data_IF_784641426224
#
_entry.id   IF_784641426224
#
_cell.length_a   1.000
_cell.length_b   1.000
_cell.length_c   1.000
_cell.angle_alpha   90.00
_cell.angle_beta   90.00
_cell.angle_gamma   90.00
#
_symmetry.space_group_name_H-M   'P 1'
#
loop_
_entity.id
_entity.type
_entity.pdbx_description
1 polymer ?
#
# COMPACT_ATOMS: atom_id res chain seq x y z
N UNK A 1 -8.58 9.95 0.21
CA UNK A 1 -6.98 9.62 0.39
C UNK A 1 -6.82 10.44 -0.76
N UNK A 2 -5.51 10.62 -0.21
CA UNK A 2 -4.40 11.29 -1.43
C UNK A 2 -3.14 10.60 -1.40
N UNK A 3 -2.67 9.87 -2.96
CA UNK A 3 -1.41 9.84 -3.21
C UNK A 3 -0.57 11.56 -3.06
N UNK A 4 0.28 11.80 -2.14
CA UNK A 4 1.44 12.49 -2.34
C UNK A 4 2.98 12.18 -2.64
N UNK A 5 3.10 12.53 -3.72
CA UNK A 5 4.95 12.87 -4.33
C UNK A 5 5.78 14.05 -4.36
N UNK A 6 6.71 14.02 -4.02
CA UNK A 6 7.35 15.61 -3.57
C UNK A 6 9.23 14.43 -3.34
N UNK A 7 9.50 15.68 -2.76
CA UNK A 7 11.05 15.80 -2.45
C UNK A 7 11.04 16.14 -1.23
N UNK A 8 12.12 15.67 -0.07
CA UNK A 8 12.31 16.06 0.98
C UNK A 8 13.58 16.21 1.25
N UNK A 9 14.28 17.74 2.49
CA UNK A 9 15.89 17.29 2.93
C UNK A 9 15.40 18.73 3.81
N UNK A 10 16.64 18.85 4.67
CA UNK A 10 16.62 19.29 5.77
C UNK A 10 17.34 21.07 4.73
N UNK A 11 16.13 21.74 5.82
CA UNK A 11 16.29 23.59 5.11
C UNK A 11 18.07 23.94 5.20
N UNK A 12 18.94 23.19 6.29
CA UNK A 12 20.03 23.89 6.53
C UNK A 12 20.90 22.68 7.21
N UNK A 13 22.35 22.73 6.88
CA UNK A 13 23.10 21.67 7.21
C UNK A 13 23.08 21.10 8.70
N UNK A 14 23.82 20.08 9.38
CA UNK A 14 24.03 19.85 10.60
C UNK A 14 22.57 20.33 11.66
N UNK A 15 21.21 20.23 11.37
CA UNK A 15 20.40 19.53 12.19
C UNK A 15 20.67 18.47 12.59
N UNK A 16 20.17 17.95 14.03
CA UNK A 16 20.49 16.99 14.73
C UNK A 16 19.36 16.15 14.47
N UNK A 17 19.67 14.55 13.94
CA UNK A 17 18.43 13.90 13.73
C UNK A 17 18.77 12.41 14.72
N UNK A 18 18.17 11.77 15.30
CA UNK A 18 18.09 10.53 15.64
C UNK A 18 18.07 9.32 14.66
N UNK A 19 17.70 9.44 14.04
CA UNK A 19 17.34 8.03 12.74
C UNK A 19 18.62 8.61 11.55
N UNK A 20 19.17 7.51 11.35
CA UNK A 20 19.87 7.51 10.18
C UNK A 20 19.11 7.16 8.70
N UNK A 21 19.53 7.75 7.92
CA UNK A 21 19.13 7.38 6.35
C UNK A 21 20.15 6.45 6.04
N UNK A 22 19.40 4.91 4.95
CA UNK A 22 20.37 4.12 4.62
C UNK A 22 21.17 4.52 3.16
N UNK A 23 20.41 5.66 2.58
CA UNK A 23 21.12 5.31 1.03
C UNK A 23 21.36 7.20 0.60
N UNK A 24 21.45 7.90 1.52
CA UNK A 24 20.96 9.32 1.97
C UNK A 24 21.73 10.06 3.05
N UNK A 25 21.73 11.58 2.96
CA UNK A 25 21.55 12.54 4.42
C UNK A 25 20.64 13.02 4.21
N UNK A 26 19.99 13.62 5.39
CA UNK A 26 18.89 14.50 5.58
C UNK A 26 19.07 15.69 5.04
N UNK A 27 20.58 16.42 4.51
CA UNK A 27 20.57 17.29 4.35
C UNK A 27 20.45 17.48 2.13
N UNK A 28 21.25 16.14 1.78
CA UNK A 28 20.87 15.63 0.07
C UNK A 28 19.58 15.23 -0.09
N UNK A 29 18.83 14.57 1.01
CA UNK A 29 16.99 14.44 1.14
C UNK A 29 16.97 13.14 0.06
N UNK A 30 15.71 13.20 0.04
CA UNK A 30 15.15 12.18 -0.88
C UNK A 30 14.17 12.37 -1.55
N UNK A 31 13.46 12.03 -2.59
CA UNK A 31 12.24 11.68 -3.40
C UNK A 31 11.52 11.17 -2.59
N UNK A 32 9.97 11.09 -2.31
CA UNK A 32 8.99 10.57 -1.82
C UNK A 32 8.29 9.86 -2.38
N UNK A 33 7.35 8.98 -1.78
CA UNK A 33 5.33 8.64 -2.43
C UNK A 33 5.32 8.53 -0.41
N UNK A 34 4.09 9.01 -0.93
CA UNK A 34 3.28 8.25 0.54
C UNK A 34 1.71 8.59 0.53
N UNK A 35 1.19 7.91 1.30
CA UNK A 35 -0.58 8.41 1.39
C UNK A 35 -1.31 8.81 2.36
N UNK A 36 -1.92 9.51 2.10
CA UNK A 36 -2.53 10.36 3.57
C UNK A 36 -4.04 10.81 3.45
N UNK A 37 -4.46 10.08 4.37
CA UNK A 37 -6.21 10.29 4.52
C UNK A 37 -6.73 11.70 4.87
N UNK A 38 -6.99 12.37 3.42
CA UNK A 38 -7.68 13.13 3.31
C UNK A 38 -8.52 13.09 1.92
N UNK A 39 -8.98 13.92 2.05
CA UNK A 39 -9.89 14.55 0.92
C UNK A 39 -9.06 14.89 -0.20
N UNK A 40 -8.57 16.52 0.14
CA UNK A 40 -8.20 17.32 -0.16
C UNK A 40 -6.77 18.24 1.11
N UNK A 41 -5.39 18.17 0.21
CA UNK A 41 -4.55 19.18 1.37
C UNK A 41 -4.12 20.29 0.81
N UNK A 42 -4.74 20.68 -0.24
CA UNK A 42 -4.21 21.74 -1.11
C UNK A 42 -3.64 23.08 -0.63
N UNK A 43 -3.27 24.29 -1.06
CA UNK A 43 -3.32 25.41 0.04
C UNK A 43 -4.99 26.37 -0.63
N UNK A 44 -5.35 25.27 -0.80
CA UNK A 44 -7.13 26.11 -1.13
C UNK A 44 -8.07 24.88 0.22
N UNK A 45 -7.45 24.38 0.50
CA UNK A 45 -8.38 23.37 1.71
C UNK A 45 -7.53 23.18 3.10
N UNK A 46 -6.53 24.02 3.20
CA UNK A 46 -5.68 24.10 4.39
C UNK A 46 -4.36 25.24 4.33
N UNK A 47 -4.00 25.69 5.67
CA UNK A 47 -2.77 26.39 5.08
C UNK A 47 -1.73 25.34 4.88
N UNK A 48 -0.70 26.29 4.57
CA UNK A 48 0.32 25.12 3.67
C UNK A 48 0.99 24.71 5.30
N UNK A 49 1.42 25.21 6.42
CA UNK A 49 1.89 24.54 7.56
C UNK A 49 1.23 23.44 7.70
N UNK A 50 -0.05 23.87 7.93
CA UNK A 50 -1.14 22.65 7.92
C UNK A 50 -0.41 21.35 7.08
N UNK A 51 -0.73 21.39 5.83
CA UNK A 51 -0.08 20.20 4.69
C UNK A 51 0.83 19.98 5.29
N UNK A 52 2.09 20.59 5.23
CA UNK A 52 3.44 20.50 4.96
C UNK A 52 3.66 19.50 6.29
N UNK A 53 3.01 19.57 7.43
CA UNK A 53 2.99 18.87 8.64
C UNK A 53 2.28 17.38 8.45
N UNK A 54 0.99 17.77 7.94
CA UNK A 54 1.10 16.16 7.62
C UNK A 54 1.65 15.40 6.54
N UNK A 55 2.34 15.60 5.48
CA UNK A 55 3.44 15.19 4.57
C UNK A 55 4.50 14.64 5.16
N UNK A 56 5.08 15.49 6.38
CA UNK A 56 6.15 15.16 6.81
C UNK A 56 5.77 13.93 7.54
N UNK A 57 4.81 14.14 8.19
CA UNK A 57 4.84 12.80 9.33
C UNK A 57 4.64 11.60 8.75
N UNK A 58 3.37 11.78 7.73
CA UNK A 58 3.42 10.56 6.85
C UNK A 58 4.97 10.15 6.22
N UNK A 59 6.04 10.77 5.99
CA UNK A 59 7.35 10.56 5.59
C UNK A 59 7.62 9.76 6.51
N UNK A 60 8.05 10.56 7.69
CA UNK A 60 8.23 9.79 8.68
C UNK A 60 8.44 8.72 9.19
N UNK A 61 6.43 7.87 9.12
CA UNK A 61 5.83 7.20 9.89
C UNK A 61 6.63 6.61 8.27
N UNK A 62 6.44 6.61 7.05
CA UNK A 62 6.93 5.51 6.30
C UNK A 62 8.22 5.28 5.85
N UNK A 63 9.10 5.87 5.63
CA UNK A 63 10.26 6.25 5.50
C UNK A 63 11.26 5.20 6.71
N UNK A 64 10.63 5.72 8.06
CA UNK A 64 11.43 5.39 9.46
C UNK A 64 11.99 6.51 9.88
N UNK A 65 12.47 7.65 9.28
CA UNK A 65 13.11 9.11 9.66
C UNK A 65 12.84 10.16 10.12
N UNK A 66 13.39 11.14 11.03
CA UNK A 66 12.28 12.34 11.30
C UNK A 66 12.71 13.31 11.35
N UNK A 67 12.36 13.82 10.33
CA UNK A 67 12.51 15.34 10.35
C UNK A 67 11.59 16.04 10.88
N UNK A 68 12.06 17.12 10.88
CA UNK A 68 10.81 18.72 11.57
C UNK A 68 9.56 19.09 10.84
N UNK A 69 8.62 19.26 11.66
CA UNK A 69 7.11 19.62 10.68
C UNK A 69 7.22 20.57 10.20
N UNK A 70 8.10 21.53 10.62
CA UNK A 70 7.89 22.85 10.47
C UNK A 70 8.96 23.42 8.91
N UNK A 71 8.21 24.18 8.23
CA UNK A 71 9.10 24.78 7.26
C UNK A 71 10.17 25.69 7.53
N UNK A 72 10.59 25.77 8.85
CA UNK A 72 11.89 26.64 8.66
C UNK A 72 13.08 25.68 9.12
N UNK A 73 12.64 24.12 9.11
CA UNK A 73 13.87 23.09 9.63
C UNK A 73 13.34 22.29 8.08
N UNK A 74 12.42 22.03 7.08
CA UNK A 74 12.50 20.56 6.62
C UNK A 74 12.00 21.65 4.97
N UNK A 75 12.48 21.57 3.93
CA UNK A 75 12.16 21.78 2.93
C UNK A 75 11.81 20.86 2.23
N UNK A 76 10.35 21.17 1.49
CA UNK A 76 9.35 20.54 0.84
C UNK A 76 9.65 21.12 -0.33
N UNK A 77 9.59 20.37 -1.51
CA UNK A 77 9.22 20.65 -2.90
C UNK A 77 8.84 20.10 -3.97
N UNK A 78 8.70 20.02 -5.29
CA UNK A 78 7.94 19.33 -6.19
C UNK A 78 7.21 18.40 -5.58
N UNK A 79 6.17 19.40 -5.07
CA UNK A 79 4.93 18.24 -4.40
C UNK A 79 3.82 17.77 -5.48
N UNK A 80 3.54 17.24 -5.49
CA UNK A 80 2.36 16.79 -6.44
C UNK A 80 1.06 15.93 -6.05
N UNK A 81 0.48 16.15 -5.82
CA UNK A 81 -1.16 15.49 -5.04
C UNK A 81 -1.95 15.20 -5.88
N UNK A 82 -2.48 13.51 -6.29
CA UNK A 82 -3.12 12.96 -6.97
C UNK A 82 -4.17 12.28 -6.07
N UNK A 83 -5.73 12.82 -6.62
CA UNK A 83 -6.51 12.12 -5.86
C UNK A 83 -6.57 10.69 -6.48
N UNK A 84 -7.07 10.23 -4.90
CA UNK A 84 -6.84 8.35 -5.84
C UNK A 84 -8.69 7.85 -5.63
N UNK A 85 -8.97 7.33 -7.21
CA UNK A 85 -9.77 6.98 -7.43
C UNK A 85 -11.12 6.75 -6.32
N UNK A 86 -12.20 7.64 -6.37
CA UNK A 86 -13.11 7.54 -4.72
C UNK A 86 -13.35 5.62 -4.22
N UNK A 87 -13.36 4.90 -5.25
CA UNK A 87 -13.97 3.56 -5.08
C UNK A 87 -12.99 2.85 -4.34
N UNK A 88 -11.53 3.08 -4.84
CA UNK A 88 -10.08 2.86 -4.33
C UNK A 88 -10.40 3.46 -2.81
N UNK A 89 -10.16 4.23 -2.36
CA UNK A 89 -10.16 4.98 -0.83
C UNK A 89 -10.99 4.17 -0.07
N UNK A 90 -12.38 3.68 -0.47
CA UNK A 90 -13.50 3.17 0.61
C UNK A 90 -12.54 1.92 0.42
N UNK A 91 -12.62 1.11 -0.22
CA UNK A 91 -11.78 -0.39 0.23
C UNK A 91 -10.32 -0.27 0.85
N UNK A 92 -10.13 0.71 0.32
CA UNK A 92 -8.69 1.04 1.71
C UNK A 92 -8.72 1.71 3.51
N UNK A 93 -10.10 2.32 3.27
CA UNK A 93 -10.18 2.59 4.58
C UNK A 93 -10.73 1.58 5.29
N UNK A 94 -11.90 0.58 4.70
CA UNK A 94 -11.60 -0.77 5.18
C UNK A 94 -10.82 -1.49 5.58
N UNK A 95 -9.47 -1.65 5.24
CA UNK A 95 -8.61 -2.56 5.12
C UNK A 95 -7.60 -2.09 6.04
N UNK A 96 -7.79 -0.78 6.29
CA UNK A 96 -6.90 0.02 7.07
C UNK A 96 -5.25 -0.02 7.66
N UNK A 97 -5.11 -0.49 6.10
CA UNK A 97 -3.15 -1.09 6.10
C UNK A 97 -2.61 -0.23 5.03
N UNK A 98 -1.42 0.36 5.75
CA UNK A 98 -0.63 0.98 4.64
C UNK A 98 -0.07 0.94 3.40
N UNK A 99 0.66 -0.91 4.30
CA UNK A 99 1.19 -1.83 3.12
C UNK A 99 0.16 -2.19 2.31
N UNK A 100 -1.08 -2.22 2.35
CA UNK A 100 -2.05 -2.90 1.32
C UNK A 100 -1.95 -1.92 0.66
N UNK A 101 -2.51 -0.56 0.84
CA UNK A 101 -3.22 0.55 0.22
C UNK A 101 -1.67 1.14 -0.91
N UNK A 102 -0.67 1.28 -0.11
CA UNK A 102 0.60 1.23 -1.22
C UNK A 102 0.27 0.28 -2.25
N UNK A 103 0.21 -1.18 -1.93
CA UNK A 103 0.42 -2.13 -3.34
C UNK A 103 -0.76 -2.27 -3.94
N UNK A 104 -1.63 -1.72 -3.72
CA UNK A 104 -3.23 -1.94 -4.15
C UNK A 104 -2.86 -0.75 -5.43
N UNK A 105 -2.69 0.77 -5.24
CA UNK A 105 -2.52 1.88 -5.88
C UNK A 105 -1.49 1.33 -6.59
N UNK A 106 -0.30 0.74 -6.48
CA UNK A 106 0.74 0.77 -7.73
C UNK A 106 0.18 -0.43 -8.53
N UNK A 107 -0.81 -1.21 -8.52
CA UNK A 107 -1.28 -2.32 -8.90
C UNK A 107 -2.46 -1.71 -9.83
N UNK A 108 -2.89 -0.62 -9.33
CA UNK A 108 -3.79 0.22 -10.44
C UNK A 108 -3.13 1.10 -11.47
N UNK A 109 -2.11 1.69 -10.74
CA UNK A 109 -1.04 2.38 -12.09
C UNK A 109 -0.19 1.41 -12.76
N UNK A 110 -0.21 0.26 -12.52
CA UNK A 110 0.71 -0.13 -13.83
C UNK A 110 -0.36 -0.86 -14.49
N UNK A 111 -1.78 -1.75 -13.99
CA UNK A 111 -2.91 -1.49 -14.67
C UNK A 111 -3.21 -1.28 -16.01
N UNK A 112 -3.28 0.59 -15.49
CA UNK A 112 -3.86 1.44 -16.28
C UNK A 112 -2.92 1.88 -17.27
N UNK A 113 -1.37 1.54 -17.19
CA UNK A 113 -0.46 1.56 -18.72
C UNK A 113 -0.43 0.24 -19.08
N UNK A 114 -1.43 -0.95 -18.84
CA UNK A 114 -0.94 -1.98 -19.93
C UNK A 114 -0.06 -2.76 -19.32
N UNK A 115 0.89 -3.05 -18.29
CA UNK A 115 1.59 -3.45 -17.35
C UNK A 115 1.14 -4.72 -17.10
N UNK A 116 0.42 -5.40 -17.52
CA UNK A 116 -0.66 -6.27 -16.80
C UNK A 116 0.49 -7.51 -16.18
N UNK A 117 1.72 -7.76 -16.28
CA UNK A 117 2.23 -8.90 -15.73
C UNK A 117 2.87 -8.21 -14.13
N UNK A 118 3.11 -6.75 -14.43
CA UNK A 118 3.59 -6.21 -13.02
C UNK A 118 1.87 -6.04 -12.48
N UNK A 119 1.04 -5.72 -13.20
CA UNK A 119 -0.35 -5.39 -12.24
C UNK A 119 -0.61 -6.96 -11.54
N UNK A 120 -0.10 -7.51 -12.04
CA UNK A 120 -1.09 -9.25 -11.85
C UNK A 120 0.22 -9.80 -10.92
N UNK A 121 1.49 -9.27 -10.58
CA UNK A 121 2.23 -9.37 -9.43
C UNK A 121 1.68 -8.86 -8.24
N UNK A 122 1.62 -7.30 -8.55
CA UNK A 122 1.49 -6.38 -7.10
C UNK A 122 -0.39 -6.91 -6.70
N UNK A 123 -0.65 -7.11 -7.48
CA UNK A 123 -2.56 -7.42 -7.10
C UNK A 123 -2.33 -9.02 -6.26
N UNK A 124 -1.53 -9.70 -6.81
CA UNK A 124 -1.10 -11.14 -5.99
C UNK A 124 -1.14 -10.72 -4.70
N UNK A 125 -0.11 -10.17 -4.46
CA UNK A 125 0.84 -9.50 -3.21
C UNK A 125 -0.31 -8.70 -2.36
N UNK A 126 -1.37 -8.46 -2.76
CA UNK A 126 -2.63 -7.44 -2.31
C UNK A 126 -3.37 -8.93 -1.54
N UNK A 127 -4.03 -9.73 -2.22
CA UNK A 127 -4.16 -10.86 -1.93
C UNK A 127 -3.81 -11.57 -0.57
N UNK A 128 -2.41 -11.54 -0.69
CA UNK A 128 -1.48 -12.22 0.04
C UNK A 128 -2.06 -11.31 1.70
N UNK A 129 -1.89 -10.32 1.42
CA UNK A 129 -1.68 -9.38 2.71
C UNK A 129 -2.95 -9.30 3.00
N UNK A 130 -4.14 -8.83 2.17
CA UNK A 130 -5.54 -9.25 2.93
C UNK A 130 -5.66 -10.63 4.19
N UNK A 131 -5.09 -11.69 3.39
CA UNK A 131 -5.47 -13.09 3.85
C UNK A 131 -4.64 -12.78 5.10
N UNK A 132 -3.32 -12.88 5.33
CA UNK A 132 -2.61 -12.45 6.21
C UNK A 132 -3.41 -11.56 7.89
N UNK A 133 -3.24 -10.12 6.93
CA UNK A 133 -4.66 -9.76 8.06
C UNK A 133 -6.05 -9.94 8.53
N UNK A 134 -6.64 -10.90 7.92
CA UNK A 134 -7.70 -11.74 8.46
C UNK A 134 -7.21 -12.30 9.54
N UNK A 135 -5.90 -13.23 9.00
CA UNK A 135 -5.81 -14.20 10.15
C UNK A 135 -4.95 -13.26 11.44
N UNK A 136 -4.35 -12.23 11.52
CA UNK A 136 -4.45 -11.31 12.47
C UNK A 136 -4.94 -10.78 13.23
N UNK A 137 -5.99 -10.61 12.84
CA UNK A 137 -7.51 -9.75 13.13
C UNK A 137 -7.88 -10.95 14.33
N UNK A 138 -7.99 -12.32 13.87
CA UNK A 138 -8.67 -13.37 14.80
C UNK A 138 -7.37 -14.14 15.11
N UNK A 139 -6.31 -13.59 15.54
CA UNK A 139 -5.21 -14.13 16.54
C UNK A 139 -4.68 -15.04 15.97
N UNK A 140 -4.63 -15.79 14.58
CA UNK A 140 -4.59 -16.85 13.84
C UNK A 140 -3.29 -16.66 14.10
N UNK A 141 -2.70 -17.83 14.57
CA UNK A 141 -1.17 -17.68 14.67
C UNK A 141 -0.43 -18.49 13.03
N UNK A 142 0.49 -17.53 11.85
CA UNK A 142 0.51 -17.62 10.43
C UNK A 142 2.22 -17.23 10.49
N UNK A 143 2.88 -18.10 10.41
CA UNK A 143 4.09 -18.16 9.65
C UNK A 143 4.05 -17.70 8.46
N UNK A 144 5.15 -16.51 8.79
CA UNK A 144 5.19 -15.95 7.51
C UNK A 144 6.33 -16.51 6.10
N UNK A 145 7.12 -16.89 6.61
CA UNK A 145 8.28 -17.61 5.23
C UNK A 145 7.89 -18.18 5.12
N UNK A 146 6.93 -19.33 5.55
CA UNK A 146 6.95 -20.76 4.34
C UNK A 146 5.46 -21.25 4.46
N UNK A 147 4.43 -20.12 4.78
CA UNK A 147 2.88 -20.46 4.20
C UNK A 147 2.54 -20.23 2.34
N UNK A 148 2.53 -21.10 1.89
CA UNK A 148 2.06 -21.34 0.83
C UNK A 148 0.66 -20.51 0.93
N UNK A 149 0.06 -19.52 -0.26
CA UNK A 149 -1.20 -19.06 0.08
C UNK A 149 -2.47 -19.86 0.20
N UNK A 150 -2.09 -21.13 -0.77
CA UNK A 150 -3.22 -21.92 -0.95
C UNK A 150 -2.98 -22.69 1.13
N UNK A 151 -2.23 -23.23 1.22
CA UNK A 151 -2.49 -23.26 2.84
C UNK A 151 -3.10 -22.56 3.16
N UNK A 152 -2.32 -20.96 3.64
CA UNK A 152 -2.96 -19.75 4.27
C UNK A 152 -4.90 -19.94 4.73
N UNK A 153 -5.20 -19.92 2.94
CA UNK A 153 -6.35 -20.17 2.64
C UNK A 153 -7.37 -21.30 3.27
N UNK A 154 -6.69 -22.47 3.21
CA UNK A 154 -7.13 -23.57 4.33
C UNK A 154 -7.24 -23.73 5.62
N UNK A 155 -6.08 -23.02 5.78
CA UNK A 155 -5.90 -23.01 8.16
C UNK A 155 -7.18 -21.52 8.17
N UNK A 156 -7.47 -20.25 7.27
CA UNK A 156 -8.59 -19.62 7.72
C UNK A 156 -10.02 -19.86 6.96
N UNK A 157 -10.01 -21.39 6.28
CA UNK A 157 -11.47 -21.84 6.58
C UNK A 157 -11.11 -22.70 7.37
N UNK A 158 -10.24 -23.48 7.73
CA UNK A 158 -10.50 -24.62 9.10
C UNK A 158 -10.74 -23.62 10.30
N UNK A 159 -10.35 -22.44 10.23
CA UNK A 159 -10.66 -21.51 11.97
C UNK A 159 -12.13 -20.55 11.13
N UNK A 160 -12.48 -21.24 10.60
CA UNK A 160 -14.01 -20.18 10.03
C UNK A 160 -13.84 -18.85 9.88
N UNK A 161 -12.83 -18.11 9.47
CA UNK A 161 -12.24 -16.82 9.19
C UNK A 161 -13.62 -16.30 8.31
N UNK A 162 -12.81 -17.67 6.87
CA UNK A 162 -13.51 -17.27 5.50
C UNK A 162 -14.07 -18.97 5.54
N UNK A 163 -15.37 -18.45 4.49
CA UNK A 163 -16.55 -19.32 4.31
C UNK A 163 -15.85 -20.19 3.31
N UNK A 164 -15.83 -21.73 3.50
CA UNK A 164 -15.91 -22.67 2.87
C UNK A 164 -16.33 -22.49 1.75
N UNK A 165 -17.55 -21.43 1.08
CA UNK A 165 -18.07 -21.49 -0.42
C UNK A 165 -17.14 -20.27 -1.43
N UNK A 166 -16.28 -19.74 -0.44
CA UNK A 166 -14.92 -18.83 -0.95
C UNK A 166 -13.62 -19.56 -1.51
N UNK A 167 -13.25 -20.54 -1.16
CA UNK A 167 -12.34 -21.63 -1.07
C UNK A 167 -12.00 -21.45 -2.55
N UNK A 168 -12.73 -22.05 -3.65
CA UNK A 168 -12.32 -21.99 -5.53
C UNK A 168 -11.95 -20.59 -5.46
N UNK A 169 -13.06 -19.63 -5.34
CA UNK A 169 -12.44 -17.91 -5.88
C UNK A 169 -10.54 -17.76 -5.45
N UNK A 170 -10.45 -18.12 -3.89
CA UNK A 170 -8.82 -17.75 -3.70
C UNK A 170 -7.97 -18.40 -3.81
N UNK A 171 -8.55 -19.92 -3.97
CA UNK A 171 -7.22 -20.60 -4.51
C UNK A 171 -7.04 -20.13 -6.04
N UNK A 172 -8.09 -20.00 -6.98
CA UNK A 172 -7.73 -19.42 -7.75
C UNK A 172 -7.03 -17.93 -8.44
N UNK A 173 -7.14 -16.99 -7.09
CA UNK A 173 -6.22 -15.72 -6.94
C UNK A 173 -4.86 -16.27 -6.59
N UNK A 174 -4.86 -17.06 -5.92
CA UNK A 174 -3.63 -17.75 -5.13
C UNK A 174 -2.77 -18.43 -6.16
N UNK A 175 -3.85 -19.33 -7.31
CA UNK A 175 -2.72 -19.48 -8.39
C UNK A 175 -2.42 -18.94 -9.36
N UNK A 176 -2.99 -17.42 -9.32
CA UNK A 176 -2.88 -16.60 -10.52
C UNK A 176 -1.49 -16.07 -9.69
N UNK A 177 -1.03 -15.56 -8.13
CA UNK A 177 -0.20 -15.01 -8.16
C UNK A 177 1.15 -15.55 -7.88
N UNK A 178 1.01 -17.04 -7.81
CA UNK A 178 2.14 -17.93 -7.96
C UNK A 178 2.62 -18.20 -9.33
N UNK A 179 1.57 -18.34 -10.20
CA UNK A 179 1.63 -17.75 -12.38
C UNK A 179 2.30 -16.96 -12.53
N UNK A 180 2.40 -15.57 -11.88
CA UNK A 180 2.74 -14.66 -12.27
C UNK A 180 3.97 -14.41 -11.44
N UNK A 181 4.37 -15.04 -10.59
CA UNK A 181 5.46 -15.25 -10.12
C UNK A 181 7.09 -16.11 -10.42
N UNK A 182 6.62 -16.83 -11.82
CA UNK A 182 7.21 -17.78 -12.11
C UNK A 182 8.07 -17.03 -13.12
N UNK A 183 9.49 -17.32 -13.96
CA UNK A 183 10.40 -16.53 -14.62
C UNK A 183 9.88 -16.78 -16.35
N UNK A 184 8.77 -17.50 -16.74
CA UNK A 184 8.23 -17.68 -18.08
C UNK A 184 6.74 -16.95 -17.68
N UNK A 185 6.66 -16.29 -17.15
CA UNK A 185 5.01 -16.09 -17.11
C UNK A 185 4.38 -14.79 -17.73
N UNK A 186 3.48 -15.00 -18.35
CA UNK A 186 2.63 -13.51 -19.28
C UNK A 186 1.52 -13.85 -17.99
N UNK A 187 0.55 -11.87 -17.70
CA UNK A 187 -0.35 -11.82 -17.31
C UNK A 187 -1.14 -10.97 -18.70
N UNK A 188 -2.56 -11.68 -18.77
CA UNK A 188 -3.28 -11.29 -19.58
C UNK A 188 -4.32 -9.86 -18.79
N UNK A 189 -4.48 -9.46 -19.39
CA UNK A 189 -5.57 -8.02 -18.64
C UNK A 189 -7.31 -8.38 -17.78
N UNK A 190 -7.53 -9.57 -18.73
CA UNK A 190 -8.37 -10.64 -17.47
C UNK A 190 -7.89 -11.04 -16.34
N UNK A 191 -6.74 -11.58 -16.22
CA UNK A 191 -6.33 -12.35 -15.29
C UNK A 191 -5.79 -11.23 -14.22
N UNK A 192 -5.55 -10.23 -13.75
CA UNK A 192 -6.02 -8.43 -13.40
C UNK A 192 -7.42 -8.35 -13.06
N UNK A 193 -8.31 -8.76 -13.99
CA UNK A 193 -9.45 -7.95 -13.67
C UNK A 193 -10.40 -9.17 -11.95
N UNK A 194 -9.79 -10.46 -12.96
CA UNK A 194 -10.03 -11.59 -12.05
C UNK A 194 -9.26 -11.06 -10.10
N UNK A 195 -7.99 -10.82 -10.18
CA UNK A 195 -7.58 -10.61 -9.46
C UNK A 195 -8.26 -9.24 -8.44
N UNK A 196 -8.32 -8.37 -9.34
CA UNK A 196 -8.89 -7.26 -8.57
C UNK A 196 -10.39 -7.77 -7.97
N UNK A 197 -11.07 -7.92 -8.90
CA UNK A 197 -12.49 -8.62 -8.58
C UNK A 197 -12.66 -9.22 -6.97
N UNK A 198 -11.02 -10.08 -6.77
CA UNK A 198 -10.99 -10.75 -5.69
C UNK A 198 -11.10 -9.89 -4.70
N UNK A 199 -10.03 -9.11 -4.71
CA UNK A 199 -9.67 -8.29 -3.80
C UNK A 199 -10.88 -7.37 -3.29
N UNK A 200 -11.58 -7.12 -3.85
CA UNK A 200 -12.74 -6.38 -4.06
C UNK A 200 -14.08 -6.96 -2.96
N UNK A 201 -13.96 -8.25 -3.70
CA UNK A 201 -14.66 -9.30 -3.20
C UNK A 201 -14.25 -9.52 -1.55
N UNK A 202 -12.83 -9.74 -1.21
CA UNK A 202 -13.01 -10.32 -0.28
C UNK A 202 -13.17 -9.01 1.42
N UNK A 203 -12.32 -7.69 0.84
CA UNK A 203 -12.31 -6.80 1.28
C UNK A 203 -14.02 -6.38 1.98
N UNK A 204 -15.18 -6.43 0.71
CA UNK A 204 -16.38 -6.14 1.22
C UNK A 204 -17.00 -7.37 1.92
N UNK A 205 -16.35 -8.35 1.92
CA UNK A 205 -17.01 -9.53 2.89
C UNK A 205 -16.31 -9.53 4.01
N UNK A 206 -15.24 -9.20 4.20
CA UNK A 206 -13.98 -9.62 5.31
C UNK A 206 -13.51 -8.24 5.90
N UNK A 207 -14.13 -7.15 5.32
CA UNK A 207 -12.94 -5.98 6.44
C UNK A 207 -14.07 -4.95 6.81
N UNK A 208 -15.06 -5.69 7.48
CA UNK A 208 -16.44 -4.67 7.57
C UNK A 208 -16.43 -4.50 9.12
#
# INVERSE_FOLDING_TARGET
MLEVTGFIKDQYPNIPHKKLLSHTTYEDGFYFKIFVDYDDISDRAMAIETSGSIIVNAVNKKYNTDFRKSNSYTYLNQIKIKPILKDFSELMHLVNDEIFSYQFIEANEVYDQNLFLAAGCVYGVCVERLLFLLGQRHELDIEIDNTQLGTLINKLIKNKIIEKIDENRLKNAARFRNQTAHTNSFSLKMDCDILRSCIDYIIKKYFK
#
